data_IF_450600023708
#
_entry.id   IF_450600023708
#
_cell.length_a   1.000
_cell.length_b   1.000
_cell.length_c   1.000
_cell.angle_alpha   90.00
_cell.angle_beta   90.00
_cell.angle_gamma   90.00
#
_symmetry.space_group_name_H-M   'P 1'
#
loop_
_entity.id
_entity.type
_entity.pdbx_description
1 polymer ?
#
# COMPACT_ATOMS: atom_id res chain seq x y z
N UNK A 1 14.84 -0.29 17.33
CA UNK A 1 15.32 -0.32 16.14
C UNK A 1 15.06 0.78 15.81
N UNK A 2 15.88 1.66 14.83
CA UNK A 2 15.43 2.85 14.00
C UNK A 2 14.60 2.76 12.65
N UNK A 3 13.60 3.22 12.21
CA UNK A 3 13.01 3.06 10.85
C UNK A 3 13.72 3.68 9.84
N UNK A 4 14.14 2.51 9.28
CA UNK A 4 14.87 2.47 7.95
C UNK A 4 14.16 3.45 6.92
N UNK A 5 14.64 4.02 5.55
CA UNK A 5 13.92 4.77 4.70
C UNK A 5 13.00 4.06 4.03
N UNK A 6 12.49 2.43 4.24
CA UNK A 6 11.45 1.48 3.80
C UNK A 6 10.79 2.15 4.48
N UNK A 7 10.59 1.84 5.56
CA UNK A 7 9.77 2.01 6.79
C UNK A 7 8.81 3.42 6.92
N UNK A 8 9.55 4.44 6.44
CA UNK A 8 9.58 5.64 6.66
C UNK A 8 8.51 5.73 5.03
N UNK A 9 8.94 5.52 4.00
CA UNK A 9 7.93 5.48 3.12
C UNK A 9 6.78 4.30 3.21
N UNK A 10 6.88 3.71 3.47
CA UNK A 10 5.64 3.16 4.00
C UNK A 10 4.62 3.67 4.69
N UNK A 11 5.23 4.25 5.78
CA UNK A 11 4.45 5.15 6.50
C UNK A 11 4.10 6.68 6.16
N UNK A 12 4.62 7.46 5.37
CA UNK A 12 4.46 8.40 4.55
C UNK A 12 2.91 8.16 3.64
N UNK A 13 3.11 7.12 2.73
CA UNK A 13 2.19 6.90 1.50
C UNK A 13 1.27 6.59 2.60
N UNK A 14 1.22 5.53 3.97
CA UNK A 14 -0.04 5.11 4.42
C UNK A 14 -1.08 6.10 5.28
N UNK A 15 -0.24 7.48 5.40
CA UNK A 15 -0.87 9.03 6.46
C UNK A 15 -1.13 9.20 5.14
N UNK A 16 -0.66 9.44 3.93
CA UNK A 16 -1.24 10.44 2.95
C UNK A 16 -2.61 9.81 2.32
N UNK A 17 -2.96 8.10 2.02
CA UNK A 17 -3.89 7.04 2.04
C UNK A 17 -4.98 8.05 2.88
N UNK A 18 -4.86 7.49 4.56
CA UNK A 18 -5.86 7.74 5.49
C UNK A 18 -5.84 9.08 6.16
N UNK A 19 -5.79 9.95 5.76
CA UNK A 19 -5.15 11.45 6.22
C UNK A 19 -5.90 11.93 4.77
N UNK A 20 -5.52 12.35 3.97
CA UNK A 20 -5.44 12.86 2.57
C UNK A 20 -6.43 12.14 1.68
N UNK A 21 -7.50 10.91 2.00
CA UNK A 21 -8.30 10.00 1.35
C UNK A 21 -9.23 10.67 0.04
N UNK A 22 -10.06 11.73 0.04
CA UNK A 22 -10.69 12.26 -0.75
C UNK A 22 -9.83 12.61 -2.04
N UNK A 23 -8.51 13.52 -1.76
CA UNK A 23 -7.99 13.82 -2.74
C UNK A 23 -7.06 12.47 -3.42
N UNK A 24 -6.66 11.48 -2.56
CA UNK A 24 -5.79 10.05 -3.30
C UNK A 24 -6.69 9.85 -4.41
N UNK A 25 -8.04 9.62 -3.97
CA UNK A 25 -8.92 9.15 -4.15
C UNK A 25 -9.41 9.56 -5.39
N UNK A 26 -9.55 10.87 -5.42
CA UNK A 26 -10.00 12.04 -6.35
C UNK A 26 -8.96 11.77 -7.89
N UNK A 27 -7.87 11.41 -7.33
CA UNK A 27 -6.59 11.27 -8.10
C UNK A 27 -6.51 9.49 -8.63
N UNK A 28 -7.01 8.71 -7.67
CA UNK A 28 -6.94 7.10 -8.17
C UNK A 28 -8.07 6.92 -9.05
N UNK A 29 -9.19 7.60 -8.60
CA UNK A 29 -10.61 6.91 -8.99
C UNK A 29 -10.47 7.59 -10.45
N UNK A 30 -10.00 8.97 -10.93
CA UNK A 30 -10.50 9.96 -11.86
C UNK A 30 -11.68 10.34 -11.96
N UNK A 31 -12.38 10.43 -10.49
CA UNK A 31 -13.77 10.75 -10.25
C UNK A 31 -13.92 11.24 -8.39
N UNK A 32 -14.81 11.64 -7.75
CA UNK A 32 -14.92 11.67 -6.81
C UNK A 32 -15.17 10.38 -6.10
N UNK A 33 -14.73 9.91 -4.96
CA UNK A 33 -14.99 8.66 -4.34
C UNK A 33 -16.12 8.34 -3.72
N UNK A 34 -17.01 7.46 -3.46
CA UNK A 34 -18.01 6.89 -3.03
C UNK A 34 -17.80 7.04 -1.36
N UNK A 35 -18.29 7.32 -0.42
CA UNK A 35 -17.99 6.87 0.77
C UNK A 35 -17.58 5.61 1.76
N UNK A 36 -18.24 4.48 0.56
CA UNK A 36 -17.37 2.89 0.91
C UNK A 36 -16.20 3.15 0.36
N UNK A 37 -15.82 3.86 -0.70
CA UNK A 37 -14.37 3.68 -1.73
C UNK A 37 -13.59 4.35 -0.44
N UNK A 38 -13.80 5.61 0.20
CA UNK A 38 -13.04 6.12 1.34
C UNK A 38 -12.86 5.15 2.50
N UNK A 39 -13.76 4.54 2.64
CA UNK A 39 -13.52 3.82 3.87
C UNK A 39 -12.22 2.95 3.56
N UNK A 40 -12.49 1.77 2.15
CA UNK A 40 -11.78 1.51 1.47
C UNK A 40 -9.90 1.59 1.88
N UNK A 41 -10.03 3.28 1.53
CA UNK A 41 -8.38 3.92 1.28
C UNK A 41 -7.95 4.31 2.66
N UNK A 42 -9.06 4.74 3.04
CA UNK A 42 -8.42 4.89 4.77
C UNK A 42 -8.27 3.18 5.36
N UNK A 43 -8.59 2.41 5.09
CA UNK A 43 -8.74 1.32 5.85
C UNK A 43 -6.74 0.28 4.85
N UNK A 44 -7.01 0.93 3.56
CA UNK A 44 -5.52 0.64 2.99
C UNK A 44 -4.22 1.14 3.54
N UNK A 45 -4.56 2.79 3.83
CA UNK A 45 -3.42 3.59 4.37
C UNK A 45 -3.42 3.31 5.50
N UNK A 46 -4.72 2.88 6.92
CA UNK A 46 -4.05 2.59 8.19
C UNK A 46 -3.32 1.12 8.23
N UNK A 47 -3.43 -0.24 6.76
CA UNK A 47 -2.57 -0.87 7.00
C UNK A 47 -1.42 -0.54 6.47
N UNK A 48 -1.06 0.03 5.76
CA UNK A 48 0.46 0.73 5.20
C UNK A 48 1.21 1.35 6.42
N UNK A 49 0.21 1.68 7.82
CA UNK A 49 0.95 2.71 8.63
C UNK A 49 1.06 1.42 9.82
N UNK A 50 0.42 0.54 9.91
CA UNK A 50 0.30 -0.58 10.90
C UNK A 50 1.85 -1.51 10.68
N UNK A 51 1.75 -1.58 9.02
CA UNK A 51 2.71 -2.67 9.06
C UNK A 51 4.04 -2.13 8.86
N UNK A 52 4.38 -0.72 8.53
CA UNK A 52 4.86 0.33 8.83
C UNK A 52 6.14 0.35 10.43
N UNK A 53 4.58 0.40 11.02
CA UNK A 53 4.77 0.41 12.76
C UNK A 53 5.39 -0.90 13.18
N UNK A 54 4.86 -2.14 12.93
CA UNK A 54 5.51 -3.30 13.24
C UNK A 54 6.17 -3.54 12.78
N UNK A 55 7.15 -3.40 11.26
CA UNK A 55 8.28 -3.57 10.73
C UNK A 55 9.52 -3.04 11.32
N UNK A 56 9.29 -1.82 12.00
CA UNK A 56 9.98 -0.59 12.47
C UNK A 56 10.72 -0.73 14.28
N UNK A 57 9.34 -1.93 15.00
CA UNK A 57 9.59 -1.62 16.42
C UNK A 57 10.13 -3.06 16.74
N UNK A 58 9.45 -4.08 16.00
CA UNK A 58 9.08 -5.57 15.99
C UNK A 58 10.13 -6.47 15.33
N UNK A 59 10.55 -6.35 14.21
CA UNK A 59 11.16 -6.36 12.95
C UNK A 59 10.34 -7.35 12.06
N UNK A 60 10.72 -8.60 11.35
CA UNK A 60 10.12 -9.27 10.18
C UNK A 60 9.65 -8.49 9.10
N UNK A 61 10.93 -7.89 8.27
CA UNK A 61 11.12 -7.55 7.25
C UNK A 61 10.82 -8.66 6.06
N UNK A 62 10.68 -9.80 6.25
CA UNK A 62 10.81 -10.60 5.13
C UNK A 62 9.05 -10.62 5.49
N UNK A 63 8.43 -11.02 6.16
CA UNK A 63 6.82 -10.80 6.53
C UNK A 63 6.68 -9.98 5.89
N UNK A 64 7.06 -8.36 5.91
CA UNK A 64 6.35 -7.52 5.43
C UNK A 64 6.71 -7.31 3.76
N UNK A 65 7.65 -7.63 3.03
CA UNK A 65 7.98 -8.19 2.14
C UNK A 65 6.51 -9.21 1.24
N UNK A 66 6.38 -10.27 2.50
CA UNK A 66 5.00 -11.03 1.22
C UNK A 66 4.42 -10.47 2.04
N UNK A 67 3.51 -9.65 2.52
CA UNK A 67 2.94 -9.21 2.72
C UNK A 67 2.13 -8.40 1.23
N UNK A 68 3.38 -7.37 1.27
CA UNK A 68 3.40 -6.25 -0.10
C UNK A 68 3.35 -6.99 -1.12
N UNK A 69 3.70 -8.03 -1.72
CA UNK A 69 3.98 -9.54 -2.66
C UNK A 69 2.23 -9.30 -2.59
N UNK A 70 2.11 -9.93 -1.43
CA UNK A 70 0.50 -10.68 -1.53
C UNK A 70 -0.71 -9.56 -1.55
N UNK A 71 -0.68 -8.15 -1.54
CA UNK A 71 -1.33 -7.23 -1.86
C UNK A 71 -1.35 -7.05 -3.19
N UNK A 72 -0.19 -6.86 -3.71
CA UNK A 72 -0.05 -6.19 -4.84
C UNK A 72 -0.70 -7.43 -6.16
N UNK A 73 -0.20 -8.78 -5.49
CA UNK A 73 -1.04 -9.84 -6.30
C UNK A 73 -2.65 -9.97 -6.45
N UNK A 74 -3.38 -9.27 -5.03
CA UNK A 74 -4.76 -9.10 -4.90
C UNK A 74 -4.76 -8.06 -6.19
N UNK A 75 -4.33 -6.81 -5.37
CA UNK A 75 -4.46 -5.42 -6.54
C UNK A 75 -4.83 -6.04 -7.73
N UNK A 76 -3.51 -7.08 -8.64
CA UNK A 76 -3.65 -7.19 -9.73
C UNK A 76 -4.94 -7.91 -10.30
N UNK A 77 -5.28 -8.98 -9.83
CA UNK A 77 -6.26 -9.60 -9.72
C UNK A 77 -7.72 -8.58 -9.68
N UNK A 78 -7.30 -7.87 -9.10
CA UNK A 78 -8.66 -7.16 -8.93
C UNK A 78 -8.58 -6.05 -10.22
N UNK A 79 -7.82 -5.54 -10.96
CA UNK A 79 -7.31 -4.83 -11.52
C UNK A 79 -8.04 -5.72 -13.29
N UNK A 80 -7.64 -7.23 -13.47
CA UNK A 80 -8.20 -7.61 -14.13
C UNK A 80 -9.83 -8.18 -14.75
N UNK A 81 -10.26 -8.66 -12.87
CA UNK A 81 -11.08 -9.44 -12.73
C UNK A 81 -12.54 -8.22 -12.07
N UNK A 82 -12.01 -6.82 -11.81
CA UNK A 82 -12.64 -6.74 -11.13
C UNK A 82 -13.76 -5.48 -11.81
N UNK A 83 -14.59 -4.46 -11.52
CA UNK A 83 -15.36 -3.69 -12.02
C UNK A 83 -14.15 -2.79 -13.15
N UNK A 84 -14.38 -2.06 -14.14
CA UNK A 84 -13.72 -0.98 -14.85
C UNK A 84 -13.74 0.34 -13.82
N UNK A 85 -14.68 0.62 -12.96
CA UNK A 85 -15.13 1.91 -12.25
C UNK A 85 -13.35 1.81 -10.91
N UNK A 86 -12.99 0.72 -10.68
CA UNK A 86 -12.05 0.56 -9.70
C UNK A 86 -10.80 0.07 -9.99
N UNK A 87 -10.70 -0.22 -11.65
CA UNK A 87 -9.30 -0.71 -12.27
C UNK A 87 -8.02 0.45 -12.13
N UNK A 88 -8.70 1.51 -11.93
CA UNK A 88 -7.46 2.63 -12.03
C UNK A 88 -6.77 2.45 -10.65
N UNK A 89 -7.63 2.65 -9.34
CA UNK A 89 -7.16 2.69 -8.08
C UNK A 89 -6.24 1.27 -7.78
N UNK A 90 -7.30 -0.08 -8.53
CA UNK A 90 -6.21 -1.17 -8.15
C UNK A 90 -4.64 -1.09 -8.72
N UNK A 91 -5.00 -0.69 -10.34
CA UNK A 91 -3.47 -0.88 -10.99
C UNK A 91 -2.55 0.01 -10.10
N UNK A 92 -2.58 1.17 -9.41
CA UNK A 92 -2.13 2.31 -8.22
C UNK A 92 -1.29 1.48 -7.50
N UNK A 93 -2.60 0.58 -6.59
CA UNK A 93 -2.13 0.34 -5.57
C UNK A 93 -1.31 -0.93 -5.43
N UNK A 94 -1.46 -1.92 -6.64
CA UNK A 94 -0.61 -2.54 -7.49
C UNK A 94 0.89 -2.61 -7.40
N UNK A 95 0.98 -1.07 -8.41
CA UNK A 95 2.26 -0.56 -8.67
C UNK A 95 3.15 -0.46 -7.47
N UNK A 96 2.23 0.38 -6.78
CA UNK A 96 2.77 0.98 -4.92
C UNK A 96 3.28 -0.33 -4.21
N UNK A 97 2.32 -1.21 -4.17
CA UNK A 97 3.22 -2.46 -3.24
C UNK A 97 3.91 -3.23 -3.83
N UNK A 98 3.91 -3.43 -5.16
CA UNK A 98 5.08 -4.32 -5.89
C UNK A 98 6.35 -3.40 -5.53
N UNK A 99 6.35 -2.51 -5.43
CA UNK A 99 7.60 -1.19 -5.39
C UNK A 99 7.81 -1.81 -4.20
N UNK A 100 7.34 -1.76 -3.24
CA UNK A 100 7.75 -1.60 -1.74
C UNK A 100 8.17 -2.99 -1.76
N UNK A 101 7.32 -4.27 -2.00
CA UNK A 101 7.90 -5.46 -1.77
C UNK A 101 9.78 -5.39 -2.63
N UNK A 102 9.45 -5.26 -3.65
CA UNK A 102 10.77 -5.22 -4.88
C UNK A 102 12.00 -5.04 -3.38
N UNK A 103 11.81 -3.48 -3.50
CA UNK A 103 12.58 -2.77 -2.18
C UNK A 103 12.92 -3.27 -0.68
N UNK A 104 12.33 -4.02 -0.44
CA UNK A 104 11.85 -4.76 0.24
C UNK A 104 12.70 -5.73 0.70
N UNK A 105 12.75 -6.59 -0.80
CA UNK A 105 12.96 -8.01 -0.88
C UNK A 105 14.99 -7.41 -1.43
N UNK A 106 15.41 -6.49 -1.55
CA UNK A 106 16.51 -5.94 -2.78
C UNK A 106 17.50 -5.57 -0.88
N UNK A 107 16.64 -5.11 -0.19
CA UNK A 107 17.03 -4.70 1.21
C UNK A 107 17.69 -6.36 2.05
N UNK A 108 16.63 -7.14 1.59
CA UNK A 108 17.18 -8.43 2.72
C UNK A 108 18.08 -9.58 1.86
N UNK A 109 18.31 -8.95 0.58
CA UNK A 109 18.96 -9.79 -0.25
C UNK A 109 20.62 -9.68 -0.22
N UNK A 110 20.84 -7.96 -0.09
CA UNK A 110 22.31 -7.42 0.70
C UNK A 110 22.53 -7.65 2.18
N UNK A 111 21.93 -8.20 3.11
CA UNK A 111 22.48 -8.74 4.47
C UNK A 111 22.60 -10.43 4.64
#
# INVERSE_FOLDING_TARGET
MRATPLELARAALGLADALATARVGEVEFGRRPTADELAVLRFLGWRQVTQASITALVGGRRLGVVVDALHAASMIALAIWGPATIRRAAVSESVIAGALAIWGGSILRRR
#
